data_IF_455376323410
#
_entry.id   IF_455376323410
#
_cell.length_a   1.000
_cell.length_b   1.000
_cell.length_c   1.000
_cell.angle_alpha   90.00
_cell.angle_beta   90.00
_cell.angle_gamma   90.00
#
_symmetry.space_group_name_H-M   'P 1'
#
loop_
_entity.id
_entity.type
_entity.pdbx_description
1 polymer ?
#
# COMPACT_ATOMS: atom_id res chain seq x y z
N UNK A 1 -23.71 -5.25 9.10
CA UNK A 1 -22.26 -4.78 9.60
C UNK A 1 -21.65 -3.64 8.67
N UNK A 2 -21.39 -2.70 9.24
CA UNK A 2 -21.05 -1.54 8.23
C UNK A 2 -19.82 -1.21 7.21
N UNK A 3 -19.62 -1.35 6.36
CA UNK A 3 -18.39 -1.65 5.80
C UNK A 3 -17.62 0.21 6.11
N UNK A 4 -16.28 -0.03 6.58
CA UNK A 4 -15.39 1.14 7.03
C UNK A 4 -14.13 1.06 6.41
N UNK A 5 -13.68 2.41 5.23
CA UNK A 5 -12.40 2.24 4.66
C UNK A 5 -11.44 2.60 5.72
N UNK A 6 -10.27 1.52 6.17
CA UNK A 6 -9.11 1.73 7.25
C UNK A 6 -8.54 2.39 6.65
N UNK A 7 -7.51 3.30 7.42
CA UNK A 7 -6.35 4.07 7.03
C UNK A 7 -5.12 3.19 6.21
N UNK A 8 -4.57 4.17 5.22
CA UNK A 8 -3.93 3.08 3.97
C UNK A 8 -2.85 3.99 4.27
N UNK A 9 -1.54 3.90 4.89
CA UNK A 9 -0.34 4.30 4.61
C UNK A 9 0.36 4.16 3.46
N UNK A 10 1.11 4.76 2.25
CA UNK A 10 2.01 4.58 1.86
C UNK A 10 3.38 4.95 1.57
N UNK A 11 4.48 4.35 1.02
CA UNK A 11 5.61 4.74 1.09
C UNK A 11 5.87 3.95 -0.61
N UNK A 12 6.71 4.98 -1.39
CA UNK A 12 7.96 4.49 -2.32
C UNK A 12 9.19 4.94 -1.99
N UNK A 13 9.81 3.99 -2.32
CA UNK A 13 11.40 3.81 -2.74
C UNK A 13 11.93 4.02 -4.10
N UNK A 14 12.18 4.88 -4.44
CA UNK A 14 12.76 4.72 -5.91
C UNK A 14 14.09 5.28 -5.68
N UNK A 15 15.07 4.57 -6.27
CA UNK A 15 16.64 4.43 -6.20
C UNK A 15 16.96 4.49 -7.90
N UNK A 16 17.27 6.05 -8.55
CA UNK A 16 17.77 5.60 -9.90
C UNK A 16 19.24 5.06 -9.76
N UNK A 17 20.27 5.03 -9.26
CA UNK A 17 21.29 3.60 -9.41
C UNK A 17 20.24 2.65 -9.16
N UNK A 18 19.83 1.89 -8.61
CA UNK A 18 19.10 0.28 -8.15
C UNK A 18 18.28 -0.12 -8.43
N UNK A 19 18.04 -1.06 -9.64
CA UNK A 19 16.72 -1.14 -9.65
C UNK A 19 15.40 -1.98 -8.85
N UNK A 20 16.76 -2.60 -7.64
CA UNK A 20 16.26 -3.50 -7.10
C UNK A 20 15.62 -2.41 -5.90
N UNK A 21 15.74 -1.69 -5.70
CA UNK A 21 15.73 -0.41 -4.74
C UNK A 21 14.23 0.14 -4.83
N UNK A 22 13.36 -0.40 -5.79
CA UNK A 22 12.43 0.27 -6.48
C UNK A 22 11.38 -0.82 -5.97
N UNK A 23 10.80 -0.59 -5.02
CA UNK A 23 9.31 -0.76 -4.29
C UNK A 23 8.39 0.11 -3.30
N UNK A 24 7.09 -0.34 -3.37
CA UNK A 24 6.48 0.26 -2.68
C UNK A 24 6.38 -0.29 -1.66
N UNK A 25 6.07 0.53 -0.49
CA UNK A 25 4.95 -0.07 1.26
C UNK A 25 3.94 0.76 1.18
N UNK A 26 3.00 -0.53 1.14
CA UNK A 26 1.61 0.17 1.70
C UNK A 26 1.46 -0.58 2.98
N UNK A 27 1.09 -0.02 3.99
CA UNK A 27 0.51 -0.22 5.41
C UNK A 27 -0.81 0.15 5.65
N UNK A 28 -1.84 -1.09 5.55
CA UNK A 28 -3.33 -0.78 6.06
C UNK A 28 -3.29 -1.05 7.27
N UNK A 29 -4.34 0.05 8.25
CA UNK A 29 -4.27 -0.29 9.63
C UNK A 29 -5.51 -0.66 9.92
N UNK A 30 -5.29 -2.07 10.02
CA UNK A 30 -7.05 -2.95 10.23
C UNK A 30 -6.56 -3.57 11.67
N UNK A 31 -7.08 -3.48 12.25
CA UNK A 31 -6.60 -4.64 14.12
C UNK A 31 -8.00 -5.33 13.95
N UNK A 32 -7.73 -6.88 14.49
CA UNK A 32 -8.27 -7.88 15.13
C UNK A 32 -8.87 -7.97 13.79
N UNK A 33 -8.29 -8.46 12.40
CA UNK A 33 -8.74 -9.19 11.34
C UNK A 33 -7.86 -10.36 11.36
N UNK A 34 -9.02 -11.52 11.59
CA UNK A 34 -8.45 -12.98 11.74
C UNK A 34 -8.23 -13.26 10.13
N UNK A 35 -7.36 -14.16 10.37
CA UNK A 35 -6.46 -14.83 8.93
C UNK A 35 -7.54 -15.38 7.88
N UNK A 36 -8.74 -15.87 8.37
CA UNK A 36 -9.99 -16.53 7.85
C UNK A 36 -11.05 -15.44 7.31
N UNK A 37 -10.78 -14.11 7.68
CA UNK A 37 -11.77 -13.13 6.67
C UNK A 37 -10.89 -12.17 6.20
N UNK A 38 -9.05 -12.30 6.02
CA UNK A 38 -8.26 -11.71 5.29
C UNK A 38 -8.44 -11.82 3.93
N UNK A 39 -9.23 -11.30 3.38
CA UNK A 39 -9.67 -11.42 1.43
C UNK A 39 -8.61 -10.14 0.85
N UNK A 40 -7.37 -10.62 0.28
CA UNK A 40 -6.01 -9.86 -0.32
C UNK A 40 -5.66 -10.20 -1.50
N UNK A 41 -6.49 -9.24 -2.32
CA UNK A 41 -6.19 -9.74 -4.06
C UNK A 41 -5.40 -8.63 -4.21
N UNK A 42 -3.95 -9.08 -4.49
CA UNK A 42 -3.17 -8.29 -5.44
C UNK A 42 -3.36 -8.87 -6.61
N UNK A 43 -3.04 -7.85 -7.56
CA UNK A 43 -2.86 -7.79 -9.25
C UNK A 43 -2.30 -6.72 -9.43
N UNK A 44 -1.56 -6.74 -10.87
CA UNK A 44 -0.31 -5.80 -11.13
C UNK A 44 -0.77 -4.73 -11.32
N UNK A 45 -2.16 -4.59 -11.09
CA UNK A 45 -2.64 -3.23 -11.81
C UNK A 45 -3.47 -2.60 -10.21
N UNK A 46 -3.82 -3.37 -9.62
CA UNK A 46 -5.16 -3.16 -8.54
C UNK A 46 -4.83 -3.89 -7.17
N UNK A 47 -5.08 -3.68 -6.41
CA UNK A 47 -5.13 -3.87 -4.45
C UNK A 47 -6.10 -3.74 -4.42
N UNK A 48 -7.00 -5.12 -3.99
CA UNK A 48 -8.32 -4.91 -3.11
C UNK A 48 -8.00 -5.72 -1.92
N UNK A 49 -8.16 -5.52 -0.94
CA UNK A 49 -8.30 -5.98 0.69
C UNK A 49 -9.45 -5.46 1.20
N UNK A 50 -10.12 -6.92 1.88
CA UNK A 50 -11.57 -7.10 2.42
C UNK A 50 -10.96 -7.90 3.61
N UNK A 51 -11.44 -7.26 4.72
CA UNK A 51 -11.27 -7.35 6.19
C UNK A 51 -12.48 -7.57 7.30
N UNK A 52 -12.71 -8.37 7.76
CA UNK A 52 -14.05 -8.40 8.77
C UNK A 52 -13.35 -8.21 10.33
N UNK A 53 -13.17 -7.44 10.89
CA UNK A 53 -12.70 -7.23 12.58
C UNK A 53 -13.74 -7.46 12.95
N UNK A 54 -13.44 -8.98 13.77
CA UNK A 54 -14.26 -9.72 14.84
C UNK A 54 -14.20 -8.87 16.31
N UNK A 55 -13.99 -7.90 16.75
CA UNK A 55 -13.70 -6.72 17.62
C UNK A 55 -14.72 -5.65 17.39
N UNK A 56 -14.86 -5.07 16.01
CA UNK A 56 -15.31 -4.09 16.08
C UNK A 56 -16.68 -4.16 15.15
N UNK A 57 -16.99 -5.57 14.80
CA UNK A 57 -18.06 -6.00 14.03
C UNK A 57 -18.08 -4.58 12.89
N UNK A 58 -17.34 -4.50 12.00
CA UNK A 58 -17.00 -3.90 11.33
C UNK A 58 -16.22 -4.50 10.38
N UNK A 59 -16.80 -4.24 8.88
CA UNK A 59 -16.19 -4.77 7.48
C UNK A 59 -15.16 -3.86 7.03
N UNK A 60 -13.88 -4.20 7.04
CA UNK A 60 -13.15 -3.30 6.24
C UNK A 60 -12.69 -3.24 4.74
N UNK A 61 -12.80 -2.57 4.24
CA UNK A 61 -12.87 -2.83 2.40
C UNK A 61 -11.71 -1.73 1.65
N UNK A 62 -10.74 -1.77 1.02
CA UNK A 62 -10.36 -0.55 0.54
C UNK A 62 -9.67 -1.53 -0.73
N UNK A 63 -10.03 -0.73 -1.92
CA UNK A 63 -9.48 -1.04 -3.38
C UNK A 63 -8.45 0.13 -3.30
N UNK A 64 -7.50 -0.32 -4.33
CA UNK A 64 -6.31 0.93 -5.14
C UNK A 64 -6.00 0.31 -6.10
N UNK A 65 -6.19 1.26 -7.25
CA UNK A 65 -5.83 1.15 -8.27
C UNK A 65 -4.51 1.12 -8.57
N UNK A 66 -3.17 1.15 -8.84
CA UNK A 66 -2.28 1.88 -8.92
C UNK A 66 -1.77 2.09 -10.37
N UNK A 67 -1.07 3.29 -10.11
CA UNK A 67 -0.62 4.35 -11.71
C UNK A 67 0.28 3.23 -12.66
N UNK A 68 0.98 2.86 -12.62
CA UNK A 68 1.23 1.69 -13.14
C UNK A 68 1.83 0.30 -12.67
N UNK A 69 2.10 -0.79 -13.46
CA UNK A 69 1.93 -2.18 -13.70
C UNK A 69 3.16 -2.62 -12.03
N UNK A 70 2.84 -3.30 -11.05
CA UNK A 70 3.67 -3.96 -9.97
C UNK A 70 3.93 -5.58 -10.43
N UNK A 71 5.20 -6.20 -10.07
CA UNK A 71 5.17 -7.33 -9.90
C UNK A 71 4.57 -7.94 -8.74
N UNK A 72 3.27 -8.57 -8.29
CA UNK A 72 2.62 -9.57 -7.86
C UNK A 72 3.25 -10.94 -6.72
N UNK A 73 4.42 -11.15 -7.99
CA UNK A 73 4.93 -12.62 -7.09
C UNK A 73 6.24 -12.12 -6.56
N UNK A 74 6.98 -11.14 -6.77
CA UNK A 74 8.27 -10.61 -6.05
C UNK A 74 7.23 -9.41 -4.98
N UNK A 75 5.92 -9.54 -4.55
CA UNK A 75 5.52 -9.03 -3.95
C UNK A 75 4.84 -9.42 -2.48
N UNK A 76 5.04 -8.64 -1.23
CA UNK A 76 5.22 -9.67 -0.05
C UNK A 76 4.64 -9.14 0.97
N UNK A 77 3.44 -9.56 1.88
CA UNK A 77 2.13 -9.50 2.63
C UNK A 77 2.72 -9.83 4.07
N UNK A 78 3.12 -9.11 4.70
CA UNK A 78 3.27 -9.41 5.79
C UNK A 78 1.74 -8.68 6.90
N UNK A 79 0.99 -9.34 7.94
CA UNK A 79 -0.11 -9.37 9.10
C UNK A 79 0.77 -9.65 10.05
N UNK A 80 0.24 -8.32 10.63
CA UNK A 80 0.65 -7.98 12.24
C UNK A 80 -0.23 -8.11 13.10
N UNK A 81 -1.98 -8.53 12.86
CA UNK A 81 -2.72 -8.71 13.68
C UNK A 81 -3.47 -7.27 13.94
N UNK A 82 -2.22 -6.22 13.82
CA UNK A 82 -2.61 -4.70 13.96
C UNK A 82 -2.98 -4.14 12.27
N UNK A 83 -2.20 -4.10 11.51
CA UNK A 83 -1.92 -4.25 10.46
C UNK A 83 -1.18 -4.56 9.64
N UNK A 84 -1.41 -4.55 8.36
CA UNK A 84 -1.25 -5.23 6.77
C UNK A 84 -0.40 -4.36 6.38
N UNK A 85 0.92 -4.69 6.29
CA UNK A 85 2.18 -4.42 5.33
C UNK A 85 2.38 -5.01 4.47
N UNK A 86 2.56 -4.18 2.87
CA UNK A 86 2.71 -4.70 1.95
C UNK A 86 3.47 -4.24 1.35
N UNK A 87 4.47 -5.21 1.00
CA UNK A 87 5.77 -4.83 -0.06
C UNK A 87 5.45 -4.83 -1.37
N UNK A 88 5.19 -4.16 -2.06
CA UNK A 88 4.93 -4.18 -3.80
C UNK A 88 6.01 -3.57 -5.00
N UNK A 89 6.88 -4.55 -5.52
CA UNK A 89 7.91 -4.30 -6.52
C UNK A 89 7.39 -3.65 -7.26
N UNK A 90 7.82 -2.76 -7.82
CA UNK A 90 7.83 -1.75 -8.95
C UNK A 90 8.15 -2.74 -10.51
N UNK A 91 7.37 -3.45 -11.49
CA UNK A 91 7.66 -3.53 -12.44
C UNK A 91 8.35 -2.76 -13.95
N UNK A 92 7.57 -1.57 -13.49
CA UNK A 92 8.37 -1.53 -14.74
C UNK A 92 9.00 0.03 -14.01
N UNK A 93 10.43 -0.59 -14.18
CA UNK A 93 11.77 0.51 -13.99
C UNK A 93 12.12 1.97 -15.07
N UNK A 94 11.18 3.09 -14.75
CA UNK A 94 11.25 4.21 -15.26
C UNK A 94 12.01 4.73 -14.45
N UNK A 95 12.77 6.15 -14.92
CA UNK A 95 13.20 7.08 -14.08
C UNK A 95 12.48 8.21 -13.44
N UNK A 96 10.89 7.84 -14.10
CA UNK A 96 10.21 8.81 -13.91
C UNK A 96 9.26 7.82 -12.45
N UNK A 97 9.63 9.37 -11.65
CA UNK A 97 9.21 8.97 -10.21
C UNK A 97 7.69 8.95 -10.27
N UNK A 98 7.22 7.91 -9.69
CA UNK A 98 5.44 8.18 -9.94
C UNK A 98 5.00 9.29 -8.93
N UNK A 99 4.58 10.34 -9.74
CA UNK A 99 3.44 11.23 -9.12
C UNK A 99 2.82 11.20 -8.45
N UNK A 100 2.07 9.99 -8.30
CA UNK A 100 0.46 9.36 -7.54
C UNK A 100 0.49 8.15 -7.39
N UNK A 101 0.59 7.56 -6.43
CA UNK A 101 0.66 5.51 -6.41
C UNK A 101 -0.85 5.45 -7.03
N UNK A 102 -1.77 6.40 -6.79
CA UNK A 102 -3.33 6.00 -7.54
C UNK A 102 -3.40 6.45 -9.08
N UNK A 103 -3.77 5.79 -9.76
CA UNK A 103 -4.49 5.90 -10.92
C UNK A 103 -5.71 6.48 -10.72
N UNK A 104 -6.60 6.42 -9.80
CA UNK A 104 -7.96 7.95 -9.70
C UNK A 104 -7.62 9.02 -9.07
N UNK A 105 -8.13 10.07 -9.67
CA UNK A 105 -7.85 11.32 -9.24
C UNK A 105 -8.82 11.37 -7.95
N UNK A 106 -9.04 10.32 -6.89
CA UNK A 106 -10.23 10.54 -5.91
C UNK A 106 -9.25 10.85 -4.97
N UNK A 107 -9.42 11.97 -4.17
CA UNK A 107 -8.62 12.60 -2.92
C UNK A 107 -9.45 11.32 -1.56
N UNK A 108 -8.55 10.47 -1.27
CA UNK A 108 -8.70 9.04 -0.59
C UNK A 108 -8.61 9.62 0.56
N UNK A 109 -9.38 9.84 1.66
CA UNK A 109 -9.26 10.50 2.75
C UNK A 109 -8.31 9.53 3.90
N UNK A 110 -8.78 8.38 3.41
CA UNK A 110 -8.29 7.27 4.34
C UNK A 110 -6.58 6.93 3.52
N UNK A 111 -5.77 7.53 2.14
CA UNK A 111 -4.72 7.49 2.01
C UNK A 111 -3.73 8.54 2.21
N UNK A 112 -2.93 8.28 3.49
CA UNK A 112 -2.01 9.44 3.76
C UNK A 112 -0.40 8.88 2.55
N UNK A 113 0.45 9.63 2.73
CA UNK A 113 1.76 9.59 2.10
C UNK A 113 2.70 9.71 3.35
N UNK A 114 3.45 8.96 3.63
CA UNK A 114 4.62 8.41 4.40
C UNK A 114 5.17 9.42 4.29
N UNK A 115 5.56 10.79 4.78
CA UNK A 115 6.46 11.93 4.27
C UNK A 115 7.78 11.55 4.98
N UNK A 116 7.76 10.36 6.21
CA UNK A 116 9.37 10.68 7.10
C UNK A 116 10.14 10.01 6.18
N UNK A 117 9.89 9.23 5.33
CA UNK A 117 10.81 8.35 4.35
C UNK A 117 11.08 8.93 3.11
N UNK A 118 10.60 10.84 2.69
CA UNK A 118 10.57 11.17 1.38
C UNK A 118 12.07 11.94 1.52
N UNK A 119 12.19 12.73 2.54
CA UNK A 119 13.36 13.79 3.24
C UNK A 119 14.95 13.52 3.21
N UNK A 120 15.28 12.81 3.02
CA UNK A 120 16.90 13.00 3.00
C UNK A 120 17.67 13.37 1.12
N UNK A 121 17.39 14.40 1.21
CA UNK A 121 18.68 15.49 0.40
C UNK A 121 18.23 16.51 0.14
N UNK A 122 18.79 17.13 1.52
CA UNK A 122 19.96 18.36 1.51
C UNK A 122 19.72 18.68 2.91
N UNK A 123 20.75 18.35 3.79
CA UNK A 123 21.83 18.76 4.78
C UNK A 123 22.99 18.86 4.27
N UNK A 124 23.93 19.42 3.17
CA UNK A 124 24.68 19.55 3.45
C UNK A 124 25.50 20.65 4.48
N UNK A 125 25.78 20.70 5.49
CA UNK A 125 26.26 21.95 6.05
C UNK A 125 27.57 21.36 6.15
#
# INVERSE_FOLDING_TARGET
MSTVTPEVTWAQRSSSTEPEKNYIFLTIVAADVPESDKQLELTPTKLTFKGASTSKKVTYAVELEFYAEIDPQESKIHHTGRDFELVLRKKELKEEFWPRLLKDNKKVHFLKTNFDKVCNTARSA
#
